data_IF_850275692834
#
_entry.id   IF_850275692834
#
_cell.length_a   1.000
_cell.length_b   1.000
_cell.length_c   1.000
_cell.angle_alpha   90.00
_cell.angle_beta   90.00
_cell.angle_gamma   90.00
#
_symmetry.space_group_name_H-M   'P 1'
#
loop_
_entity.id
_entity.type
_entity.pdbx_description
1 polymer ?
#
# COMPACT_ATOMS: atom_id res chain seq x y z
N UNK A 1 -14.26 -7.69 2.47
CA UNK A 1 -13.88 -6.56 1.58
C UNK A 1 -12.91 -7.29 0.37
N UNK A 2 -13.30 -6.95 -0.82
CA UNK A 2 -12.18 -7.34 -2.18
C UNK A 2 -11.78 -5.96 -2.61
N UNK A 3 -9.79 -5.54 -2.62
CA UNK A 3 -9.32 -4.95 -3.02
C UNK A 3 -8.42 -5.07 -4.77
N UNK A 4 -9.13 -4.16 -5.55
CA UNK A 4 -9.28 -3.88 -6.48
C UNK A 4 -7.76 -3.96 -6.88
N UNK A 5 -7.81 -4.70 -7.84
CA UNK A 5 -5.69 -5.00 -8.76
C UNK A 5 -5.80 -4.65 -9.86
N UNK A 6 -4.92 -3.32 -10.37
CA UNK A 6 -4.68 -3.51 -11.79
C UNK A 6 -3.36 -3.73 -12.45
N UNK A 7 -3.65 -4.31 -13.58
CA UNK A 7 -2.46 -4.08 -14.47
C UNK A 7 -1.78 -2.83 -14.45
N UNK A 8 0.06 -2.55 -14.54
CA UNK A 8 0.59 -1.67 -15.29
C UNK A 8 0.00 -0.47 -16.28
N UNK A 9 -0.49 -0.89 -17.76
CA UNK A 9 -1.09 0.04 -18.50
C UNK A 9 -2.19 0.38 -17.61
N UNK A 10 -3.33 -0.25 -17.20
CA UNK A 10 -4.31 0.22 -16.91
C UNK A 10 -4.15 1.52 -15.29
N UNK A 11 -3.23 1.23 -15.12
CA UNK A 11 -2.74 2.14 -13.99
C UNK A 11 -2.25 3.30 -15.21
N UNK A 12 -1.58 3.68 -16.14
CA UNK A 12 -0.66 4.30 -16.65
C UNK A 12 -1.79 5.28 -17.48
N UNK A 13 -3.10 4.50 -17.50
CA UNK A 13 -4.47 5.37 -18.19
C UNK A 13 -4.99 6.24 -17.60
N UNK A 14 -4.67 5.88 -16.13
CA UNK A 14 -5.39 6.49 -14.76
C UNK A 14 -4.71 8.15 -14.78
N UNK A 15 -3.21 8.11 -14.87
CA UNK A 15 -2.46 9.21 -14.52
C UNK A 15 -1.86 9.38 -15.61
N UNK A 16 -1.01 11.11 -15.28
CA UNK A 16 -0.05 11.21 -16.24
C UNK A 16 1.21 11.38 -16.11
N UNK A 17 1.92 11.11 -17.23
CA UNK A 17 3.68 10.52 -17.13
C UNK A 17 3.79 9.78 -16.08
N UNK A 18 3.13 8.82 -15.68
CA UNK A 18 3.38 7.39 -15.06
C UNK A 18 4.74 6.88 -15.59
N UNK A 19 5.24 6.25 -14.67
CA UNK A 19 6.79 5.52 -14.41
C UNK A 19 6.75 4.61 -13.36
N UNK A 20 6.97 3.01 -13.72
CA UNK A 20 7.45 2.19 -13.01
C UNK A 20 8.47 2.16 -12.35
N UNK A 21 9.20 1.60 -11.41
CA UNK A 21 9.76 1.57 -10.70
C UNK A 21 10.27 0.57 -9.57
N UNK A 22 11.28 0.16 -9.53
CA UNK A 22 11.63 -0.86 -8.51
C UNK A 22 11.81 -0.47 -7.23
N UNK A 23 11.23 -1.09 -6.02
CA UNK A 23 11.19 -0.35 -4.58
C UNK A 23 11.56 -1.83 -3.72
N UNK A 24 11.77 -1.02 -2.52
CA UNK A 24 11.48 -1.64 -1.30
C UNK A 24 10.84 -1.09 -0.07
N UNK A 25 10.24 -2.18 0.03
CA UNK A 25 9.51 -1.62 1.55
C UNK A 25 9.90 -1.69 2.67
N UNK A 26 10.77 -0.99 3.42
CA UNK A 26 11.47 -0.73 4.39
C UNK A 26 10.84 -1.15 5.62
N UNK A 27 9.52 -1.25 5.73
CA UNK A 27 8.98 -1.79 7.41
C UNK A 27 7.33 -0.97 7.28
N UNK A 28 6.25 -1.60 8.15
CA UNK A 28 4.97 -0.99 8.58
C UNK A 28 5.37 -1.08 9.45
N UNK A 29 4.60 0.48 9.82
CA UNK A 29 5.22 1.05 11.35
C UNK A 29 3.17 0.50 11.66
N UNK A 30 2.71 0.86 12.34
CA UNK A 30 1.54 1.15 12.80
C UNK A 30 1.27 1.78 14.14
N UNK A 31 0.80 3.10 14.17
CA UNK A 31 1.19 3.83 15.40
C UNK A 31 -0.46 4.10 15.70
N UNK A 32 -0.61 4.15 17.31
CA UNK A 32 -2.29 4.36 17.63
C UNK A 32 -1.72 5.65 18.39
N UNK A 33 -2.59 6.93 18.06
CA UNK A 33 -2.31 8.32 18.35
C UNK A 33 -3.58 8.65 18.59
N UNK A 34 -3.32 10.12 19.69
CA UNK A 34 -4.64 11.00 19.90
C UNK A 34 -5.17 10.14 21.42
N UNK A 35 -6.05 11.28 22.49
CA UNK A 35 -6.01 10.89 22.97
C UNK A 35 -7.18 9.38 23.51
N UNK A 36 -6.62 8.84 24.07
CA UNK A 36 -7.35 7.28 24.39
C UNK A 36 -6.58 6.34 23.16
N UNK A 37 -5.89 6.88 22.34
CA UNK A 37 -5.48 5.81 21.64
C UNK A 37 -6.70 5.90 20.34
N UNK A 38 -7.44 6.86 19.95
CA UNK A 38 -8.68 6.79 18.90
C UNK A 38 -8.07 6.65 17.42
N UNK A 39 -6.97 7.22 17.32
CA UNK A 39 -6.81 7.37 16.24
C UNK A 39 -5.30 6.18 15.74
N UNK A 40 -5.57 5.07 14.55
CA UNK A 40 -4.35 4.09 14.19
C UNK A 40 -3.64 5.00 13.06
N UNK A 41 -2.79 4.93 12.72
CA UNK A 41 -2.07 5.41 11.68
C UNK A 41 -0.72 4.14 11.40
N UNK A 42 -1.36 4.20 10.05
CA UNK A 42 -0.17 3.50 9.06
C UNK A 42 0.89 4.00 8.27
N UNK A 43 2.01 3.53 8.31
CA UNK A 43 3.16 4.02 7.75
C UNK A 43 4.12 3.25 6.98
N UNK A 44 4.01 3.19 5.80
CA UNK A 44 4.72 2.29 5.04
C UNK A 44 5.96 2.89 4.11
N UNK A 45 7.19 3.42 5.03
CA UNK A 45 8.33 4.15 4.14
C UNK A 45 8.79 3.05 2.80
N UNK A 46 8.83 3.65 1.65
CA UNK A 46 8.86 2.93 0.34
C UNK A 46 10.49 3.63 0.23
N UNK A 47 11.49 2.70 -0.10
CA UNK A 47 12.63 2.52 -0.77
C UNK A 47 12.38 2.79 -2.19
N UNK A 48 13.01 4.00 -3.10
CA UNK A 48 13.48 3.72 -4.39
C UNK A 48 14.59 4.19 -4.74
N UNK A 49 15.78 3.49 -5.10
CA UNK A 49 16.97 3.90 -5.15
C UNK A 49 17.68 3.99 -3.61
N UNK A 50 18.57 5.46 -3.88
CA UNK A 50 18.83 6.24 -2.43
C UNK A 50 17.38 6.47 -1.35
N UNK A 51 16.57 7.09 -2.21
CA UNK A 51 15.79 8.02 -1.93
C UNK A 51 14.60 7.00 -0.92
N UNK A 52 14.33 7.74 0.18
CA UNK A 52 13.40 6.99 1.05
C UNK A 52 11.98 7.85 0.90
N UNK A 53 10.94 7.22 0.72
CA UNK A 53 9.64 8.03 0.66
C UNK A 53 8.48 7.93 1.15
N UNK A 54 7.95 8.81 2.11
CA UNK A 54 7.24 8.03 3.13
C UNK A 54 5.72 8.39 2.15
N UNK A 55 5.02 7.52 2.79
CA UNK A 55 3.63 6.59 2.22
C UNK A 55 2.15 7.54 1.85
N UNK A 56 1.29 7.71 0.85
CA UNK A 56 0.57 8.21 0.66
C UNK A 56 -0.62 7.82 1.59
N UNK A 57 -0.62 7.01 3.11
CA UNK A 57 -1.61 6.53 3.71
C UNK A 57 -2.35 7.03 4.99
N UNK A 58 -1.30 8.16 5.08
CA UNK A 58 -1.86 8.77 6.26
C UNK A 58 -3.22 9.17 6.26
N UNK A 59 -4.22 8.56 5.30
CA UNK A 59 -5.14 9.37 5.51
C UNK A 59 -6.08 7.29 6.42
N UNK A 60 -5.28 6.35 6.06
CA UNK A 60 -6.09 5.26 6.96
C UNK A 60 -5.87 5.55 8.19
N UNK A 61 -7.13 6.14 8.77
CA UNK A 61 -6.84 6.42 10.07
C UNK A 61 -7.94 5.17 11.13
N UNK A 62 -8.24 4.26 10.68
CA UNK A 62 -9.31 3.12 11.52
C UNK A 62 -7.77 2.02 11.25
N UNK A 63 -8.25 1.09 12.61
CA UNK A 63 -7.79 -0.08 12.53
C UNK A 63 -8.03 -1.12 11.69
N UNK A 64 -9.62 -1.01 11.23
CA UNK A 64 -10.15 -1.75 10.54
C UNK A 64 -9.18 -1.71 9.14
N UNK A 65 -9.20 -0.80 8.98
CA UNK A 65 -9.00 -0.10 7.15
C UNK A 65 -7.33 -0.84 7.09
N UNK A 66 -6.87 0.15 8.38
CA UNK A 66 -5.06 -0.96 8.03
C UNK A 66 -5.17 -2.81 7.64
N UNK A 67 -6.18 -3.30 8.57
CA UNK A 67 -5.77 -4.52 8.56
C UNK A 67 -6.69 -4.93 7.41
N UNK A 68 -7.66 -4.55 6.61
CA UNK A 68 -8.12 -4.68 5.08
C UNK A 68 -6.70 -4.71 4.52
N UNK A 69 -6.05 -3.38 4.56
CA UNK A 69 -4.94 -3.18 3.73
C UNK A 69 -3.65 -4.12 3.80
N UNK A 70 -3.54 -4.09 4.89
CA UNK A 70 -2.31 -4.98 5.47
C UNK A 70 -2.69 -6.41 4.66
N UNK A 71 -3.59 -6.87 4.92
CA UNK A 71 -3.79 -8.51 3.90
C UNK A 71 -4.24 -8.33 2.46
N UNK A 72 -4.11 -6.89 1.82
CA UNK A 72 -4.14 -6.62 0.77
C UNK A 72 -2.97 -6.63 0.40
N UNK A 73 -2.24 -6.35 0.84
CA UNK A 73 -0.70 -6.39 0.58
C UNK A 73 0.45 -7.62 0.64
N UNK A 74 -0.40 -8.74 1.68
CA UNK A 74 -0.31 -9.68 1.37
C UNK A 74 -0.08 -10.75 0.61
N UNK A 75 -1.63 -10.25 0.18
CA UNK A 75 -2.02 -11.20 -0.81
C UNK A 75 -1.34 -10.43 -2.84
N UNK A 76 -1.27 -9.19 -2.51
CA UNK A 76 -0.62 -8.78 -3.64
C UNK A 76 0.92 -9.18 -3.82
N UNK A 77 1.57 -9.41 -2.68
CA UNK A 77 2.83 -9.51 -2.94
C UNK A 77 3.26 -11.05 -2.64
N UNK A 78 2.00 -11.86 -2.44
CA UNK A 78 2.35 -13.42 -2.46
C UNK A 78 3.07 -14.18 -1.43
N UNK A 79 3.16 -13.28 0.30
CA UNK A 79 4.07 -13.38 0.81
C UNK A 79 2.97 -14.33 2.26
N UNK A 80 3.50 -15.42 2.71
CA UNK A 80 2.66 -16.26 3.47
C UNK A 80 2.51 -17.32 3.62
N UNK A 81 1.70 -18.09 4.62
CA UNK A 81 1.58 -19.55 4.38
C UNK A 81 -0.03 -19.62 4.78
N UNK A 82 -0.34 -21.18 4.87
CA UNK A 82 -1.74 -21.76 5.81
C UNK A 82 -1.58 -21.18 7.08
N UNK A 83 -0.44 -20.82 7.82
CA UNK A 83 -0.13 -20.26 8.96
C UNK A 83 -0.38 -19.32 9.17
N UNK A 84 -0.98 -18.30 8.40
CA UNK A 84 -0.77 -16.85 8.61
C UNK A 84 1.00 -15.80 8.07
N UNK A 85 0.61 -14.62 8.43
CA UNK A 85 2.03 -13.32 8.26
C UNK A 85 2.21 -12.70 9.18
N UNK A 86 3.45 -12.41 9.86
CA UNK A 86 3.45 -11.35 10.30
C UNK A 86 4.08 -10.19 9.72
N UNK A 87 3.91 -9.16 10.33
CA UNK A 87 3.47 -7.83 9.86
C UNK A 87 5.48 -7.60 9.47
N UNK A 88 6.10 -8.17 10.26
CA UNK A 88 7.48 -8.01 10.34
C UNK A 88 7.68 -8.62 8.47
N UNK A 89 7.44 -9.85 8.40
CA UNK A 89 7.35 -10.31 7.01
C UNK A 89 7.63 -9.50 5.73
N UNK A 90 6.73 -8.11 5.92
CA UNK A 90 7.03 -6.73 4.73
C UNK A 90 8.11 -6.34 5.21
N UNK A 91 8.96 -6.47 6.16
CA UNK A 91 10.03 -5.66 5.95
C UNK A 91 11.11 -6.56 5.08
N UNK A 92 11.70 -5.04 4.28
CA UNK A 92 12.74 -5.21 3.35
C UNK A 92 12.03 -5.88 2.33
N UNK A 93 11.17 -6.01 1.60
CA UNK A 93 10.30 -6.92 0.68
C UNK A 93 10.48 -6.01 -0.44
N UNK A 94 11.11 -6.63 -1.74
CA UNK A 94 10.98 -6.00 -2.90
C UNK A 94 9.20 -5.65 -3.61
N UNK A 95 9.40 -4.78 -4.38
CA UNK A 95 8.17 -4.85 -4.66
C UNK A 95 8.68 -3.52 -5.99
N UNK A 96 7.15 -3.09 -6.65
CA UNK A 96 7.54 -2.01 -7.51
C UNK A 96 6.62 -1.02 -7.21
N UNK A 97 6.87 0.36 -7.65
CA UNK A 97 6.02 1.46 -7.71
C UNK A 97 5.54 2.26 -9.00
N UNK A 98 4.52 2.60 -8.70
CA UNK A 98 4.20 3.50 -9.64
C UNK A 98 3.48 4.80 -9.61
N UNK A 99 4.67 6.13 -10.21
CA UNK A 99 5.21 7.22 -9.65
C UNK A 99 4.68 8.51 -10.81
N UNK A 100 3.72 9.37 -10.39
CA UNK A 100 2.78 10.10 -11.56
C UNK A 100 2.83 11.33 -10.47
N UNK A 101 3.71 12.36 -11.59
CA UNK A 101 4.11 14.01 -10.76
C UNK A 101 4.70 14.07 -9.25
N UNK A 102 5.79 13.25 -9.37
CA UNK A 102 6.75 12.82 -7.68
C UNK A 102 5.53 12.75 -7.14
N UNK A 103 4.35 11.65 -7.09
CA UNK A 103 3.93 11.05 -6.44
C UNK A 103 3.58 9.61 -6.58
N UNK A 104 4.26 8.73 -5.30
CA UNK A 104 3.87 7.50 -5.54
C UNK A 104 2.25 7.00 -5.75
N UNK A 105 1.10 6.56 -6.71
CA UNK A 105 -0.16 6.50 -7.00
C UNK A 105 -0.09 4.69 -6.67
N UNK A 106 0.72 4.29 -7.07
CA UNK A 106 0.55 2.65 -6.96
C UNK A 106 1.29 1.74 -6.45
N UNK A 107 1.50 0.71 -5.63
CA UNK A 107 2.07 -0.22 -5.39
C UNK A 107 1.85 -1.81 -6.05
N UNK A 108 2.73 -2.41 -6.43
CA UNK A 108 2.80 -3.85 -7.21
C UNK A 108 3.43 -4.82 -6.36
N UNK A 109 2.99 -6.29 -7.42
CA UNK A 109 3.84 -7.12 -7.21
C UNK A 109 5.32 -7.45 -7.75
N UNK A 110 6.74 -7.77 -7.64
CA UNK A 110 7.47 -7.03 -7.91
C UNK A 110 7.69 -8.04 -9.44
N UNK A 111 7.16 -9.11 -9.35
CA UNK A 111 7.48 -10.13 -10.96
C UNK A 111 5.95 -9.86 -11.58
N UNK A 112 4.85 -9.96 -10.81
CA UNK A 112 3.64 -10.20 -11.56
C UNK A 112 3.13 -8.83 -11.90
N UNK A 113 2.12 -8.40 -12.82
CA UNK A 113 1.89 -7.58 -13.40
C UNK A 113 0.20 -7.16 -12.56
N UNK A 114 0.29 -6.92 -11.04
CA UNK A 114 -0.39 -6.50 -10.38
C UNK A 114 -0.46 -5.50 -9.40
N UNK A 115 -1.44 -4.27 -9.66
CA UNK A 115 -0.66 -3.31 -8.73
C UNK A 115 -2.13 -3.07 -8.04
N UNK A 116 -2.10 -2.32 -6.76
CA UNK A 116 -2.70 -1.61 -5.78
C UNK A 116 -2.82 -0.18 -6.15
N UNK A 117 -3.78 0.27 -6.74
CA UNK A 117 -4.06 2.24 -6.96
C UNK A 117 -4.51 2.84 -5.89
N UNK A 118 -3.72 3.59 -4.89
CA UNK A 118 -4.04 3.89 -3.75
C UNK A 118 -4.75 4.94 -3.64
N UNK A 119 -5.58 5.59 -4.61
CA UNK A 119 -6.71 6.36 -4.77
C UNK A 119 -7.68 5.53 -4.89
N UNK A 120 -7.89 4.37 -5.49
CA UNK A 120 -8.56 3.55 -5.21
C UNK A 120 -8.89 2.85 -4.73
N UNK A 121 -8.08 2.09 -3.55
CA UNK A 121 -8.32 2.07 -2.13
C UNK A 121 -8.83 3.01 -1.31
N UNK A 122 -8.32 4.03 -1.13
CA UNK A 122 -9.00 4.96 0.17
C UNK A 122 -10.35 4.91 -0.67
N UNK A 123 -10.99 4.93 -2.00
CA UNK A 123 -12.38 5.40 -2.14
C UNK A 123 -13.40 4.52 -1.80
N UNK A 124 -12.56 3.15 -1.66
CA UNK A 124 -13.14 2.15 -1.46
C UNK A 124 -13.38 2.30 0.13
N UNK A 125 -12.13 1.82 1.05
CA UNK A 125 -12.72 2.20 2.23
C UNK A 125 -13.40 3.23 3.22
N UNK A 126 -13.76 4.77 2.17
CA UNK A 126 -14.78 5.60 2.53
C UNK A 126 -16.19 4.89 1.99
N UNK A 127 -16.39 4.59 0.85
CA UNK A 127 -17.43 3.60 0.90
C UNK A 127 -18.13 2.64 1.66
N UNK A 128 -17.25 1.67 2.33
CA UNK A 128 -17.36 0.68 2.94
C UNK A 128 -17.46 1.07 4.71
N UNK A 129 -16.70 1.95 5.24
CA UNK A 129 -16.60 2.52 6.10
C UNK A 129 -16.67 3.36 7.07
N UNK A 130 -16.90 4.57 5.60
CA UNK A 130 -17.72 5.89 6.37
C UNK A 130 -18.93 6.51 6.05
N UNK A 131 -19.65 5.31 5.96
CA UNK A 131 -21.39 5.23 6.14
C UNK A 131 -21.95 5.88 6.88
#
# INVERSE_FOLDING_TARGET
>A
MKVNCFTELEVYGKFQSAETKNAIIEKIDIDVIGHFGNVTMLDIPIRIGDCLYSNPFSSISSTLSCGVFIQALFNLLEIGDDNGVKISSLNKIPCRVIVSDNKTVAIGNFMKNKFIVFEDLLKTFNEKFNK
#
